data_IF_687588232421
#
_entry.id   IF_687588232421
#
_cell.length_a   1.000
_cell.length_b   1.000
_cell.length_c   1.000
_cell.angle_alpha   90.00
_cell.angle_beta   90.00
_cell.angle_gamma   90.00
#
_symmetry.space_group_name_H-M   'P 1'
#
loop_
_entity.id
_entity.type
_entity.pdbx_description
1 polymer ?
#
# COMPACT_ATOMS: atom_id res chain seq x y z
N UNK A 1 -23.13 1.35 17.04
CA UNK A 1 -21.81 2.64 16.95
C UNK A 1 -20.87 2.56 14.98
N UNK A 2 -21.93 1.86 14.16
CA UNK A 2 -21.31 2.25 13.08
C UNK A 2 -22.70 3.72 12.35
N UNK A 3 -22.23 4.67 12.32
CA UNK A 3 -23.02 5.56 12.00
C UNK A 3 -22.97 5.00 10.41
N UNK A 4 -24.38 5.15 9.26
CA UNK A 4 -24.62 5.01 8.22
C UNK A 4 -23.50 5.20 7.14
N UNK A 5 -22.98 4.23 6.76
CA UNK A 5 -21.81 4.61 5.18
C UNK A 5 -22.88 5.92 4.51
N UNK A 6 -22.33 7.20 4.26
CA UNK A 6 -22.48 7.80 3.64
C UNK A 6 -23.17 7.06 2.38
N UNK A 7 -24.27 7.50 1.52
CA UNK A 7 -24.71 6.71 0.33
C UNK A 7 -23.77 6.84 -0.71
N UNK A 8 -22.86 8.27 -0.89
CA UNK A 8 -21.66 8.37 -1.72
C UNK A 8 -20.90 7.62 -1.71
N UNK A 9 -20.26 6.72 -0.59
CA UNK A 9 -19.38 5.75 -0.27
C UNK A 9 -19.69 4.31 -0.50
N UNK A 10 -21.31 3.90 -0.64
CA UNK A 10 -21.63 2.83 -0.32
C UNK A 10 -21.10 2.13 -1.79
N UNK A 11 -21.07 2.82 -3.43
CA UNK A 11 -20.36 2.36 -4.45
C UNK A 11 -19.24 2.05 -4.35
N UNK A 12 -18.43 3.36 -4.17
CA UNK A 12 -16.98 3.31 -3.80
C UNK A 12 -16.33 2.57 -2.96
N UNK A 13 -16.65 2.15 -1.91
CA UNK A 13 -16.36 1.13 -0.60
C UNK A 13 -15.88 -0.18 -1.26
N UNK A 14 -17.10 -0.65 -1.46
CA UNK A 14 -16.94 -2.05 -2.22
C UNK A 14 -15.91 -2.16 -3.36
N UNK A 15 -16.55 -1.44 -4.30
CA UNK A 15 -15.23 -1.67 -6.05
C UNK A 15 -13.66 -1.31 -5.29
N UNK A 16 -13.52 -0.39 -4.00
CA UNK A 16 -12.30 -0.56 -3.94
C UNK A 16 -11.81 -1.48 -2.86
N UNK A 17 -12.74 -2.40 -1.87
CA UNK A 17 -12.58 -3.37 -1.38
C UNK A 17 -11.93 -4.43 -2.13
N UNK A 18 -12.83 -4.46 -2.90
CA UNK A 18 -12.79 -5.49 -4.32
C UNK A 18 -11.89 -5.54 -4.77
N UNK A 19 -10.72 -4.28 -5.44
CA UNK A 19 -9.90 -4.01 -6.00
C UNK A 19 -8.52 -4.35 -4.79
N UNK A 20 -8.79 -3.83 -3.46
CA UNK A 20 -7.46 -4.32 -2.66
C UNK A 20 -7.21 -5.76 -2.38
N UNK A 21 -8.55 -6.47 -2.52
CA UNK A 21 -8.54 -7.91 -2.22
C UNK A 21 -8.06 -8.60 -3.92
N UNK A 22 -8.57 -8.15 -4.61
CA UNK A 22 -7.59 -8.28 -5.85
C UNK A 22 -6.19 -8.51 -5.97
N UNK A 23 -5.76 -7.55 -5.97
CA UNK A 23 -4.52 -7.18 -6.01
C UNK A 23 -3.68 -7.79 -4.29
N UNK A 24 -4.08 -7.78 -3.25
CA UNK A 24 -3.51 -8.88 -2.17
C UNK A 24 -3.76 -10.00 -2.87
N UNK A 25 -4.50 -10.53 -3.00
CA UNK A 25 -4.48 -12.54 -4.04
C UNK A 25 -3.01 -12.20 -5.52
N UNK A 26 -3.48 -11.32 -6.38
CA UNK A 26 -2.35 -10.92 -7.37
C UNK A 26 -1.40 -11.01 -7.10
N UNK A 27 -0.51 -10.39 -5.60
CA UNK A 27 0.87 -10.28 -5.55
C UNK A 27 0.99 -10.54 -4.11
N UNK A 28 0.40 -12.20 -3.75
CA UNK A 28 0.07 -12.84 -2.63
C UNK A 28 2.30 -13.21 -2.14
N UNK A 29 2.68 -13.59 -2.79
CA UNK A 29 3.94 -14.35 -3.20
C UNK A 29 4.38 -12.66 -2.30
N UNK A 30 4.69 -12.09 -2.97
CA UNK A 30 5.42 -10.33 -2.55
C UNK A 30 4.94 -10.17 -0.86
N UNK A 31 3.63 -10.10 -0.63
CA UNK A 31 3.23 -10.27 0.46
C UNK A 31 4.01 -11.06 1.29
N UNK A 32 3.53 -12.09 1.00
CA UNK A 32 4.38 -13.55 1.57
C UNK A 32 5.60 -13.23 2.29
N UNK A 33 6.37 -12.67 1.10
CA UNK A 33 7.83 -12.47 1.43
C UNK A 33 8.57 -11.06 2.13
N UNK A 34 7.99 -10.15 2.37
CA UNK A 34 7.54 -9.07 2.93
C UNK A 34 7.68 -9.35 4.56
N UNK A 35 6.17 -10.75 4.77
CA UNK A 35 5.91 -10.96 5.98
C UNK A 35 6.87 -12.09 6.36
N UNK A 36 7.92 -12.59 5.45
CA UNK A 36 8.46 -13.69 6.10
C UNK A 36 9.74 -12.56 6.35
N UNK A 37 10.22 -11.80 5.74
CA UNK A 37 11.64 -10.66 6.27
C UNK A 37 11.08 -10.15 7.47
N UNK A 38 9.79 -9.71 7.85
CA UNK A 38 9.33 -9.03 8.83
C UNK A 38 9.41 -9.81 10.55
N UNK A 39 9.44 -11.31 10.04
CA UNK A 39 9.07 -12.01 10.63
C UNK A 39 10.51 -12.63 11.47
N UNK A 40 11.39 -12.98 10.34
CA UNK A 40 12.64 -13.79 10.56
C UNK A 40 14.16 -13.02 10.60
N UNK A 41 13.52 -11.33 10.69
CA UNK A 41 15.22 -10.92 10.75
C UNK A 41 14.93 -9.29 12.17
N UNK A 42 15.74 -9.16 12.71
CA UNK A 42 15.72 -8.34 13.71
C UNK A 42 15.59 -6.85 13.35
N UNK A 43 16.30 -7.10 11.58
CA UNK A 43 16.64 -5.54 11.19
C UNK A 43 15.34 -5.09 10.84
N UNK A 44 14.13 -6.26 9.99
CA UNK A 44 12.70 -5.59 9.99
C UNK A 44 11.54 -5.76 10.86
N UNK A 45 11.46 -6.66 11.87
CA UNK A 45 10.85 -7.09 12.40
C UNK A 45 9.68 -5.98 13.10
N UNK A 46 9.74 -4.40 13.23
CA UNK A 46 9.20 -3.09 13.44
C UNK A 46 7.93 -3.47 11.78
N UNK A 47 8.51 -3.93 10.67
CA UNK A 47 7.44 -3.93 9.77
C UNK A 47 6.16 -4.59 10.36
N UNK A 48 6.11 -5.25 11.33
CA UNK A 48 4.76 -6.27 11.90
C UNK A 48 4.30 -5.38 12.41
N UNK A 49 4.19 -4.15 13.05
CA UNK A 49 3.97 -3.18 13.59
C UNK A 49 3.10 -2.25 12.93
N UNK A 50 3.42 -1.91 11.81
CA UNK A 50 3.11 -0.99 10.54
C UNK A 50 1.58 -1.40 10.21
N UNK A 51 1.20 -2.63 10.08
CA UNK A 51 -0.43 -2.83 9.68
C UNK A 51 -1.29 -2.23 10.90
N UNK A 52 -0.97 -2.49 12.04
CA UNK A 52 -1.18 -2.11 13.25
C UNK A 52 -1.99 -0.51 13.69
N UNK A 53 -0.41 0.21 12.95
CA UNK A 53 -0.24 2.03 12.78
C UNK A 53 -1.02 2.20 12.04
N UNK A 54 -1.03 1.92 10.76
CA UNK A 54 -1.78 2.08 9.37
C UNK A 54 -3.40 2.34 9.73
N UNK A 55 -3.78 1.47 10.33
CA UNK A 55 -4.97 1.32 11.11
C UNK A 55 -5.64 2.21 11.79
N UNK A 56 -4.67 2.55 13.11
CA UNK A 56 -5.03 3.64 13.68
C UNK A 56 -5.14 4.91 13.23
N UNK A 57 -4.18 5.41 11.78
CA UNK A 57 -4.11 6.00 11.53
C UNK A 57 -5.30 6.76 10.71
N UNK A 58 -5.69 5.49 9.68
CA UNK A 58 -6.86 5.94 9.10
C UNK A 58 -7.88 5.53 9.82
N UNK A 59 -7.64 4.92 10.57
CA UNK A 59 -9.65 5.21 11.80
C UNK A 59 -9.32 6.89 12.65
N UNK A 60 -7.94 7.37 12.92
CA UNK A 60 -7.79 9.01 13.35
C UNK A 60 -8.55 10.02 12.16
N UNK A 61 -8.11 9.45 11.33
CA UNK A 61 -8.69 10.67 10.30
C UNK A 61 -10.34 10.31 9.75
N UNK A 62 -10.89 9.12 10.31
CA UNK A 62 -12.51 8.99 9.87
C UNK A 62 -13.88 10.04 10.02
N UNK A 63 -13.18 11.20 11.23
CA UNK A 63 -14.33 12.09 10.46
C UNK A 63 -14.12 13.21 9.76
N UNK A 64 -12.82 13.12 9.27
CA UNK A 64 -12.47 14.50 8.13
C UNK A 64 -12.70 13.99 7.03
N UNK A 65 -12.87 12.24 6.39
CA UNK A 65 -12.91 11.23 5.66
C UNK A 65 -14.40 11.32 5.26
N UNK A 66 -15.17 11.21 6.19
CA UNK A 66 -16.11 11.09 6.40
C UNK A 66 -17.25 12.01 5.56
N UNK A 67 -16.97 13.83 5.83
CA UNK A 67 -17.47 14.76 5.31
C UNK A 67 -17.09 14.73 3.97
N UNK A 68 -16.22 14.37 3.10
CA UNK A 68 -15.67 13.96 1.79
C UNK A 68 -16.53 12.93 1.19
N UNK A 69 -17.14 13.52 -0.14
CA UNK A 69 -17.92 12.53 -1.07
C UNK A 69 -16.43 11.91 -1.99
N UNK A 70 -16.42 10.58 -2.12
CA UNK A 70 -15.16 9.73 -2.81
C UNK A 70 -15.93 10.15 -4.30
N UNK A 71 -14.65 10.30 -5.18
CA UNK A 71 -15.12 10.60 -6.82
C UNK A 71 -13.84 10.06 -7.38
N UNK A 72 -14.54 9.27 -8.37
CA UNK A 72 -13.39 8.69 -9.19
C UNK A 72 -12.13 9.55 -10.19
N UNK A 73 -10.87 9.34 -9.89
CA UNK A 73 -10.16 10.23 -10.69
C UNK A 73 -9.37 9.36 -11.76
N UNK A 74 -9.40 9.43 -12.94
CA UNK A 74 -9.14 8.46 -13.82
C UNK A 74 -7.03 8.90 -14.03
N UNK A 75 -7.16 9.81 -13.92
CA UNK A 75 -5.68 9.68 -13.56
C UNK A 75 -4.79 9.58 -12.88
N UNK A 76 -5.38 9.24 -11.86
CA UNK A 76 -4.65 7.51 -11.25
C UNK A 76 -4.16 6.49 -11.85
N UNK A 77 -4.56 6.21 -13.35
CA UNK A 77 -4.21 4.93 -13.88
C UNK A 77 -2.79 5.30 -14.37
N UNK A 78 -2.47 6.81 -14.08
CA UNK A 78 -0.55 6.86 -15.01
C UNK A 78 -0.13 6.06 -13.71
N UNK A 79 0.04 6.63 -12.21
CA UNK A 79 0.55 6.62 -11.55
C UNK A 79 0.50 4.51 -10.75
N UNK A 80 -0.82 4.41 -11.36
CA UNK A 80 -1.05 2.54 -11.60
C UNK A 80 -0.13 2.02 -12.85
N UNK A 81 -0.26 2.38 -13.48
CA UNK A 81 0.45 1.62 -14.70
C UNK A 81 1.86 1.80 -13.95
N UNK A 82 2.54 3.22 -13.42
CA UNK A 82 3.75 3.37 -13.11
C UNK A 82 4.63 2.48 -12.10
N UNK A 83 3.48 2.22 -11.13
CA UNK A 83 3.68 0.77 -10.23
C UNK A 83 3.47 -0.56 -10.71
N UNK A 84 2.83 -0.73 -11.59
CA UNK A 84 2.28 -1.95 -12.52
C UNK A 84 4.03 -2.50 -13.20
N UNK A 85 4.36 -1.24 -14.00
CA UNK A 85 5.32 -1.49 -14.70
C UNK A 85 6.95 -1.59 -13.71
N UNK A 86 7.02 -0.69 -12.35
CA UNK A 86 8.16 -1.10 -11.37
C UNK A 86 8.24 -2.49 -11.05
N UNK A 87 6.87 -2.84 -10.67
CA UNK A 87 6.83 -4.28 -10.40
C UNK A 87 7.16 -5.47 -11.15
N UNK A 88 6.70 -5.16 -12.70
CA UNK A 88 7.33 -6.11 -13.64
C UNK A 88 8.88 -5.85 -14.18
N UNK A 89 9.51 -4.59 -14.19
CA UNK A 89 10.55 -4.87 -13.83
C UNK A 89 11.40 -5.64 -12.96
N UNK A 90 11.50 -5.19 -11.94
CA UNK A 90 11.48 -6.06 -10.85
C UNK A 90 11.54 -7.89 -10.91
N UNK A 91 10.13 -8.47 -11.40
CA UNK A 91 9.93 -9.37 -11.74
C UNK A 91 10.93 -10.04 -12.59
N UNK A 92 11.40 -9.31 -13.55
CA UNK A 92 12.09 -9.32 -14.84
C UNK A 92 13.69 -9.37 -14.46
N UNK A 93 13.88 -8.63 -13.68
CA UNK A 93 15.47 -8.20 -13.02
C UNK A 93 15.82 -9.27 -11.90
N UNK A 94 14.66 -9.90 -11.03
CA UNK A 94 15.12 -10.52 -10.19
C UNK A 94 15.24 -9.73 -8.58
N UNK A 95 15.18 -8.64 -8.58
CA UNK A 95 15.41 -7.85 -7.79
C UNK A 95 14.00 -7.71 -6.70
N UNK A 96 13.93 -8.14 -5.89
CA UNK A 96 12.98 -7.91 -4.76
C UNK A 96 12.37 -7.11 -4.23
N UNK A 97 13.19 -6.28 -3.57
CA UNK A 97 12.49 -4.32 -3.64
C UNK A 97 11.85 -3.19 -4.72
N UNK A 98 12.16 -3.64 -6.33
CA UNK A 98 11.37 -3.36 -7.30
C UNK A 98 10.09 -3.89 -7.24
N UNK A 99 10.09 -5.15 -6.73
CA UNK A 99 8.50 -5.51 -7.43
C UNK A 99 8.17 -5.65 -5.59
N UNK A 100 8.23 -5.73 -4.22
CA UNK A 100 7.75 -5.04 -3.12
C UNK A 100 6.86 -3.48 -3.24
N UNK A 101 8.09 -2.53 -3.90
CA UNK A 101 7.92 -1.37 -3.99
C UNK A 101 6.82 -1.34 -5.16
N UNK A 102 6.56 -1.80 -6.27
CA UNK A 102 5.56 -1.71 -7.15
C UNK A 102 4.18 -2.48 -6.68
N UNK A 103 4.25 -3.38 -5.64
CA UNK A 103 3.24 -4.14 -5.76
C UNK A 103 2.52 -2.39 -3.95
N UNK A 104 3.12 -2.20 -3.12
CA UNK A 104 2.83 -1.63 -2.24
C UNK A 104 2.39 0.13 -3.16
N UNK A 105 3.47 0.24 -3.63
CA UNK A 105 2.51 2.02 -4.69
C UNK A 105 1.79 1.44 -5.54
N UNK A 106 1.39 0.31 -5.65
CA UNK A 106 0.22 -0.15 -6.88
C UNK A 106 -1.37 0.02 -5.82
N UNK A 107 -0.89 -0.32 -4.23
CA UNK A 107 -2.06 -0.56 -3.66
C UNK A 107 -2.74 1.18 -3.46
N UNK A 108 -1.43 1.53 -2.69
CA UNK A 108 -1.71 3.14 -2.69
C UNK A 108 -2.26 3.90 -3.56
N UNK A 109 -1.99 3.87 -4.78
CA UNK A 109 -1.96 4.47 -6.32
C UNK A 109 -4.07 4.35 -6.55
N UNK A 110 -4.56 2.98 -5.96
CA UNK A 110 -5.71 2.76 -6.12
C UNK A 110 -6.34 3.99 -5.23
N UNK A 111 -6.35 4.50 -4.39
CA UNK A 111 -6.84 5.20 -3.02
C UNK A 111 -7.08 6.50 -4.53
N UNK A 112 -6.56 7.18 -5.05
CA UNK A 112 -7.01 8.28 -5.62
C UNK A 112 -7.82 7.87 -6.53
N UNK A 113 -7.65 6.55 -7.15
CA UNK A 113 -8.81 6.02 -8.06
C UNK A 113 -9.86 5.81 -7.83
N UNK A 114 -9.72 5.48 -6.89
CA UNK A 114 -11.60 5.44 -6.28
C UNK A 114 -12.08 6.36 -5.54
N UNK A 115 -11.28 7.26 -4.46
CA UNK A 115 -12.10 8.37 -3.65
C UNK A 115 -11.21 9.44 -3.96
N UNK A 116 -10.36 9.59 -4.77
CA UNK A 116 -10.33 11.12 -5.64
C UNK A 116 -9.35 11.61 -4.80
N UNK A 117 -8.70 12.87 -5.32
CA UNK A 117 -7.54 13.33 -4.96
C UNK A 117 -8.00 14.20 -2.84
N UNK A 118 -9.31 14.59 -2.72
CA UNK A 118 -9.55 15.04 -1.93
C UNK A 118 -9.32 13.81 -0.39
N UNK A 119 -9.58 12.92 -0.88
CA UNK A 119 -9.82 11.72 0.08
C UNK A 119 -8.08 11.46 0.05
N UNK A 120 -7.54 11.29 -1.02
CA UNK A 120 -6.15 11.04 -0.81
C UNK A 120 -5.01 12.40 -0.13
N UNK A 121 -5.26 13.36 -0.31
CA UNK A 121 -4.89 14.29 0.39
C UNK A 121 -5.17 14.48 1.72
N UNK A 122 -6.38 14.12 2.36
CA UNK A 122 -6.71 13.80 4.12
C UNK A 122 -6.12 12.39 4.39
N UNK A 123 -5.76 11.23 3.38
CA UNK A 123 -5.08 10.13 3.97
C UNK A 123 -3.59 10.61 3.62
N UNK A 124 -3.04 11.42 2.98
CA UNK A 124 -1.27 11.87 2.66
C UNK A 124 -0.34 10.87 3.60
N UNK A 125 -0.79 11.27 4.93
CA UNK A 125 0.15 10.66 5.75
C UNK A 125 0.43 9.37 5.56
N UNK A 126 -1.08 8.84 6.16
CA UNK A 126 -1.10 7.05 6.05
C UNK A 126 -0.89 6.47 5.45
N UNK A 127 -0.46 7.05 3.95
CA UNK A 127 -0.44 6.46 2.33
C UNK A 127 1.40 6.72 2.22
N UNK A 128 1.39 7.66 2.97
CA UNK A 128 2.94 7.78 2.64
C UNK A 128 3.80 6.12 3.86
N UNK A 129 2.68 6.34 4.84
CA UNK A 129 3.10 4.97 5.94
C UNK A 129 3.04 4.05 4.99
N UNK A 130 2.25 3.67 3.97
CA UNK A 130 2.38 2.49 3.78
C UNK A 130 3.62 2.07 3.09
N UNK A 131 4.33 2.95 2.61
CA UNK A 131 6.20 2.42 2.06
C UNK A 131 6.72 1.97 2.82
N UNK A 132 6.90 2.28 4.02
CA UNK A 132 7.40 1.52 5.04
C UNK A 132 7.20 0.23 5.52
N UNK A 133 6.38 -0.54 4.91
CA UNK A 133 5.91 -2.16 4.63
C UNK A 133 7.09 -2.97 3.76
N UNK A 134 8.07 -1.81 2.83
CA UNK A 134 8.97 -2.28 2.02
C UNK A 134 10.60 -2.41 2.70
N UNK A 135 10.50 -3.55 3.13
CA UNK A 135 11.88 -3.68 3.94
C UNK A 135 12.75 -3.22 2.86
N UNK A 136 13.33 -1.70 2.66
CA UNK A 136 14.44 -1.18 2.31
C UNK A 136 15.44 -1.56 2.76
N UNK A 137 16.51 -2.16 1.95
CA UNK A 137 18.23 -2.22 2.18
C UNK A 137 18.10 -3.80 2.46
N UNK A 138 17.12 -4.46 2.30
CA UNK A 138 17.28 -6.01 2.72
C UNK A 138 18.28 -6.88 1.29
N UNK A 139 18.21 -6.16 0.31
CA UNK A 139 19.48 -6.23 -0.76
C UNK A 139 20.50 -5.93 -0.81
N UNK A 140 21.20 -5.15 0.26
CA UNK A 140 22.29 -4.64 1.02
C UNK A 140 22.82 -5.61 2.05
N UNK A 141 22.26 -6.63 2.47
CA UNK A 141 22.42 -7.71 3.29
C UNK A 141 23.78 -8.18 3.17
N UNK A 142 23.75 -8.72 1.89
CA UNK A 142 24.53 -9.91 1.42
C UNK A 142 26.26 -9.24 0.84
N UNK A 143 25.74 -7.56 0.36
CA UNK A 143 26.97 -6.84 0.11
C UNK A 143 27.53 -6.55 0.97
N UNK A 144 27.11 -5.94 2.29
CA UNK A 144 28.07 -5.65 3.71
C UNK A 144 28.15 -7.23 4.31
N UNK A 145 27.86 -8.07 4.17
CA UNK A 145 28.92 -9.38 4.51
C UNK A 145 29.92 -9.28 4.16
N UNK A 146 30.27 -9.00 2.65
CA UNK A 146 31.62 -9.10 1.74
C UNK A 146 32.65 -8.03 2.56
N UNK A 147 32.72 -7.30 3.47
CA UNK A 147 33.47 -6.19 3.50
C UNK A 147 33.69 -6.39 5.19
N UNK A 148 32.88 -6.84 5.77
CA UNK A 148 33.38 -7.84 7.08
C UNK A 148 33.85 -8.76 7.72
#
# INVERSE_FOLDING_TARGET
>A
MFDRIPEAWRAALPAALAAWVALAIAFASDWSRIASIAWNSSTFNHILLIPAILAALVYQRRGEIAQIAPQIWWPALIPCAGAALLWLLGAFSGLDLARQLGAVALLVATVPLFFGVRVTAALAFPLFYFFLLVPLGEELVPALQLVT
#
